data_IF_651454837941
#
_entry.id   IF_651454837941
#
_cell.length_a   1.000
_cell.length_b   1.000
_cell.length_c   1.000
_cell.angle_alpha   90.00
_cell.angle_beta   90.00
_cell.angle_gamma   90.00
#
_symmetry.space_group_name_H-M   'P 1'
#
loop_
_entity.id
_entity.type
_entity.pdbx_description
1 polymer ?
#
# COMPACT_ATOMS: atom_id res chain seq x y z
N UNK A 1 19.66 11.68 5.77
CA UNK A 1 18.35 11.98 5.56
C UNK A 1 17.24 11.66 6.46
N UNK A 2 16.43 12.69 6.71
CA UNK A 2 15.15 12.45 7.25
C UNK A 2 14.24 10.83 6.98
N UNK A 3 14.34 11.11 6.11
CA UNK A 3 13.15 9.85 5.01
C UNK A 3 14.05 8.62 5.46
N UNK A 4 15.39 8.31 5.40
CA UNK A 4 15.91 7.12 5.56
C UNK A 4 16.03 6.94 6.97
N UNK A 5 16.13 7.39 7.99
CA UNK A 5 15.81 7.59 9.40
C UNK A 5 14.74 6.88 9.76
N UNK A 6 13.68 7.59 9.15
CA UNK A 6 12.05 6.57 9.02
C UNK A 6 11.96 5.74 9.11
N UNK A 7 12.49 5.18 7.62
CA UNK A 7 12.43 3.64 7.11
C UNK A 7 13.57 2.81 8.01
N UNK A 8 14.61 3.77 8.94
CA UNK A 8 15.18 2.49 9.77
C UNK A 8 14.28 2.36 11.04
N UNK A 9 13.32 3.65 11.18
CA UNK A 9 12.35 2.92 12.52
C UNK A 9 11.59 2.74 12.60
N UNK A 10 11.09 2.68 11.15
CA UNK A 10 9.53 2.09 10.94
C UNK A 10 10.19 0.73 10.76
N UNK A 11 11.09 0.24 10.36
CA UNK A 11 11.53 -1.22 9.86
C UNK A 11 12.35 -1.30 11.52
N UNK A 12 12.44 -1.11 12.74
CA UNK A 12 13.11 -1.55 14.12
C UNK A 12 11.46 -1.70 14.69
N UNK A 13 10.81 -0.84 15.00
CA UNK A 13 8.97 -1.29 15.34
C UNK A 13 8.38 -1.97 14.63
N UNK A 14 8.74 -2.54 13.53
CA UNK A 14 7.82 -3.83 12.79
C UNK A 14 8.40 -5.06 13.01
N UNK A 15 9.77 -5.12 13.07
CA UNK A 15 10.88 -6.22 13.13
C UNK A 15 10.12 -7.14 13.78
N UNK A 16 9.68 -7.14 14.83
CA UNK A 16 8.74 -8.81 15.64
C UNK A 16 7.74 -9.08 14.69
N UNK A 17 7.59 -8.79 13.98
CA UNK A 17 6.21 -9.15 13.00
C UNK A 17 6.43 -8.98 11.97
N UNK A 18 7.80 -8.92 11.25
CA UNK A 18 8.09 -9.03 9.81
C UNK A 18 8.91 -10.74 9.32
N UNK A 19 8.70 -10.96 8.32
CA UNK A 19 8.97 -11.98 8.00
C UNK A 19 9.53 -11.78 6.31
N UNK A 20 10.92 -12.83 6.30
CA UNK A 20 11.35 -12.52 5.32
C UNK A 20 10.56 -12.79 3.39
N UNK A 21 10.12 -12.41 2.94
CA UNK A 21 9.42 -12.63 1.81
C UNK A 21 9.53 -11.60 0.69
N UNK A 22 9.53 -11.84 -0.51
CA UNK A 22 9.64 -11.15 -1.53
C UNK A 22 8.95 -9.54 -1.41
N UNK A 23 9.09 -9.08 -2.55
CA UNK A 23 7.98 -7.41 -2.77
C UNK A 23 7.09 -8.26 -3.43
N UNK A 24 5.81 -7.51 -3.29
CA UNK A 24 4.57 -8.00 -3.84
C UNK A 24 4.38 -9.62 -3.83
N UNK A 25 4.67 -10.21 -2.54
CA UNK A 25 4.06 -11.43 -2.11
C UNK A 25 3.48 -11.46 -1.64
N UNK A 26 2.35 -10.57 -1.12
CA UNK A 26 0.90 -10.49 -0.34
C UNK A 26 0.16 -11.01 -1.03
N UNK A 27 -0.61 -12.72 -0.65
CA UNK A 27 -1.44 -13.23 -1.28
C UNK A 27 -2.80 -12.13 -1.44
N UNK A 28 -3.81 -12.88 -2.29
CA UNK A 28 -5.37 -12.52 -2.54
C UNK A 28 -5.94 -12.63 -1.32
N UNK A 29 -5.55 -14.05 -0.44
CA UNK A 29 -6.40 -14.32 1.17
C UNK A 29 -6.23 -12.51 1.66
N UNK A 30 -5.63 -11.89 1.51
CA UNK A 30 -5.99 -10.59 2.26
C UNK A 30 -7.14 -10.27 2.59
N UNK A 31 -8.18 -10.71 1.74
CA UNK A 31 -9.71 -10.35 0.86
C UNK A 31 -10.50 -9.76 2.05
N UNK A 32 -10.22 -10.46 3.14
CA UNK A 32 -11.03 -10.33 4.25
C UNK A 32 -10.45 -9.57 5.42
N UNK A 33 -9.30 -8.61 5.27
CA UNK A 33 -9.12 -7.62 6.24
C UNK A 33 -8.87 -6.61 5.19
N UNK A 34 -9.72 -5.59 5.32
CA UNK A 34 -10.02 -4.24 4.28
C UNK A 34 -8.16 -3.49 4.56
N UNK A 35 -7.51 -3.50 5.51
CA UNK A 35 -6.47 -2.81 5.58
C UNK A 35 -5.57 -3.39 5.32
N UNK A 36 -5.33 -4.56 4.95
CA UNK A 36 -4.34 -5.46 4.84
C UNK A 36 -4.33 -4.82 3.16
N UNK A 37 -5.91 -5.32 2.35
CA UNK A 37 -6.04 -5.14 1.11
C UNK A 37 -5.72 -3.50 0.48
N UNK A 38 -5.96 -2.45 1.38
CA UNK A 38 -5.56 -1.49 1.11
C UNK A 38 -4.11 -1.28 1.07
N UNK A 39 -3.19 -1.43 1.88
CA UNK A 39 -2.24 -2.15 2.27
C UNK A 39 -1.35 -2.25 0.46
N UNK A 40 -1.78 -3.78 0.25
CA UNK A 40 -1.51 -4.28 -0.95
C UNK A 40 -1.77 -3.60 -2.14
N UNK A 41 -2.86 -2.85 -2.38
CA UNK A 41 -3.50 -1.94 -3.59
C UNK A 41 -2.42 -1.03 -3.89
N UNK A 42 -1.76 0.04 -2.75
CA UNK A 42 -0.73 1.24 -2.40
C UNK A 42 0.83 0.48 -2.86
N UNK A 43 0.79 -1.40 -2.31
CA UNK A 43 2.00 -1.30 -3.01
C UNK A 43 2.22 -1.80 -4.57
N UNK A 44 1.26 -2.75 -4.85
CA UNK A 44 0.95 -2.46 -6.51
C UNK A 44 1.67 -1.28 -7.43
N UNK A 45 0.41 -0.41 -6.82
CA UNK A 45 0.29 0.71 -6.90
C UNK A 45 1.79 1.57 -7.26
N UNK A 46 2.17 1.91 -5.89
CA UNK A 46 3.74 2.37 -6.10
C UNK A 46 5.03 1.65 -7.14
N UNK A 47 4.73 0.10 -6.91
CA UNK A 47 5.34 -0.46 -7.96
C UNK A 47 5.26 -0.03 -9.55
N UNK A 48 4.34 -0.09 -9.83
CA UNK A 48 3.88 0.17 -11.40
C UNK A 48 4.50 1.86 -11.44
N UNK A 49 4.12 3.02 -10.11
CA UNK A 49 4.58 3.91 -10.73
C UNK A 49 5.94 3.99 -10.86
N UNK A 50 6.76 4.02 -10.18
CA UNK A 50 7.75 3.71 -9.67
C UNK A 50 8.83 2.87 -10.60
N UNK A 51 8.09 1.96 -11.36
CA UNK A 51 8.55 1.26 -12.40
C UNK A 51 8.80 2.01 -13.90
N UNK A 52 7.55 2.90 -13.79
CA UNK A 52 7.10 4.09 -15.17
C UNK A 52 7.90 5.12 -15.07
N UNK A 53 8.51 5.51 -13.58
CA UNK A 53 9.27 6.89 -13.49
C UNK A 53 10.66 6.64 -14.07
N UNK A 54 11.03 5.52 -13.26
CA UNK A 54 12.71 5.20 -13.33
C UNK A 54 12.97 4.71 -14.84
N UNK A 55 11.91 3.47 -15.11
CA UNK A 55 12.17 2.75 -16.80
C UNK A 55 11.76 3.99 -17.54
N UNK A 56 10.81 4.43 -17.97
CA UNK A 56 10.79 5.09 -18.89
C UNK A 56 10.59 6.83 -19.19
N UNK A 57 10.67 7.53 -18.06
CA UNK A 57 10.56 9.01 -17.67
C UNK A 57 11.88 9.25 -17.49
N UNK A 58 12.55 8.99 -16.49
CA UNK A 58 13.90 9.50 -15.47
C UNK A 58 13.51 10.21 -14.66
N UNK A 59 12.03 9.87 -14.15
CA UNK A 59 11.66 10.76 -12.99
C UNK A 59 12.28 10.64 -11.70
N UNK A 60 13.52 10.22 -11.29
CA UNK A 60 13.77 9.90 -9.69
C UNK A 60 12.95 10.76 -8.66
N UNK A 61 13.12 11.64 -8.92
CA UNK A 61 12.05 12.30 -7.41
C UNK A 61 10.53 12.15 -7.18
N UNK A 62 10.19 11.80 -8.40
CA UNK A 62 8.68 11.32 -8.11
C UNK A 62 8.45 9.86 -7.94
N UNK A 63 9.39 8.98 -8.43
CA UNK A 63 10.01 7.79 -7.88
C UNK A 63 10.01 7.38 -6.34
N UNK A 64 11.22 8.67 -6.02
CA UNK A 64 11.53 8.34 -4.54
C UNK A 64 9.98 9.17 -3.56
N UNK A 65 9.16 10.07 -3.77
CA UNK A 65 7.76 10.26 -3.49
C UNK A 65 6.80 9.47 -3.16
N UNK A 66 6.65 8.24 -4.29
CA UNK A 66 6.22 7.55 -4.37
C UNK A 66 6.56 6.63 -3.50
N UNK A 67 7.90 6.36 -3.06
CA UNK A 67 7.76 5.22 -2.37
C UNK A 67 7.66 6.36 -0.74
N UNK A 68 8.14 7.21 -0.39
CA UNK A 68 7.66 8.08 0.58
C UNK A 68 5.95 7.91 0.91
N UNK A 69 5.06 7.77 0.33
CA UNK A 69 3.82 7.76 0.62
C UNK A 69 3.55 6.18 0.85
N UNK A 70 4.35 5.35 0.17
CA UNK A 70 4.20 3.65 0.59
C UNK A 70 4.63 3.82 2.47
N UNK A 71 5.99 4.18 2.39
CA UNK A 71 6.40 4.27 3.96
C UNK A 71 5.41 4.93 4.54
N UNK A 72 4.59 6.24 4.42
CA UNK A 72 3.62 6.61 5.37
C UNK A 72 2.35 6.12 5.34
N UNK A 73 1.76 5.40 4.40
CA UNK A 73 0.85 4.25 4.43
C UNK A 73 1.01 3.04 5.58
N UNK A 74 2.32 2.48 5.54
CA UNK A 74 3.08 1.62 6.17
C UNK A 74 2.54 2.35 7.84
N UNK A 75 3.02 3.55 8.11
CA UNK A 75 3.33 4.39 9.26
C UNK A 75 1.26 4.23 9.86
N UNK A 76 0.88 4.74 8.90
CA UNK A 76 -0.91 4.83 9.53
C UNK A 76 -1.57 3.41 9.61
N UNK A 77 -1.06 2.69 8.83
CA UNK A 77 -1.63 0.94 9.17
C UNK A 77 -1.45 0.20 9.77
N UNK A 78 0.25 0.46 10.37
CA UNK A 78 0.37 -0.69 11.18
C UNK A 78 0.01 -1.11 12.11
N UNK A 79 -0.62 -0.51 12.98
CA UNK A 79 -0.89 -0.50 14.42
C UNK A 79 -2.32 -1.48 14.27
N UNK A 80 -3.13 -1.54 13.24
CA UNK A 80 -3.95 -2.36 12.80
C UNK A 80 -3.30 -3.55 12.53
N UNK A 81 -2.87 -4.20 11.40
CA UNK A 81 -2.08 -4.76 10.97
C UNK A 81 -1.06 -5.69 11.25
N UNK A 82 -0.48 -4.97 12.70
CA UNK A 82 -0.18 -6.13 14.01
C UNK A 82 -0.49 -7.16 14.50
N UNK A 83 -1.89 -6.78 14.48
CA UNK A 83 -2.77 -7.73 15.15
C UNK A 83 -3.78 -8.96 14.54
N UNK A 84 -3.28 -8.99 13.33
CA UNK A 84 -3.33 -10.10 12.32
C UNK A 84 -2.50 -11.09 11.29
N UNK A 85 -2.65 -12.54 11.05
CA UNK A 85 -2.09 -12.64 10.25
C UNK A 85 -1.60 -12.34 8.58
N UNK A 86 -2.91 -12.24 8.50
CA UNK A 86 -2.73 -11.37 6.34
C UNK A 86 -2.33 -10.16 7.29
N UNK A 87 -2.63 -9.26 7.93
CA UNK A 87 -1.86 -7.52 8.13
C UNK A 87 -0.60 -7.98 8.44
N UNK A 88 0.37 -8.95 9.16
CA UNK A 88 1.80 -9.11 8.80
C UNK A 88 2.14 -9.68 7.67
N UNK A 89 2.00 -10.22 6.93
CA UNK A 89 1.72 -10.95 5.34
C UNK A 89 2.21 -9.59 4.79
N UNK A 90 1.07 -8.65 4.70
CA UNK A 90 0.92 -7.28 3.50
C UNK A 90 1.70 -6.20 4.61
N UNK A 91 1.94 -6.08 5.66
CA UNK A 91 3.07 -5.53 6.02
C UNK A 91 5.06 -6.07 5.75
N UNK A 92 4.65 -7.27 6.05
CA UNK A 92 6.50 -8.21 5.16
C UNK A 92 6.46 -7.79 4.18
N UNK A 93 5.55 -8.18 3.08
CA UNK A 93 5.60 -7.34 1.47
C UNK A 93 5.51 -6.18 1.46
N UNK A 94 4.88 -5.33 2.00
CA UNK A 94 5.32 -3.94 1.54
C UNK A 94 6.18 -3.61 2.11
N UNK A 95 7.21 -3.59 2.85
CA UNK A 95 8.81 -3.77 3.91
C UNK A 95 9.54 -4.12 2.53
N UNK A 96 9.66 -5.67 2.40
CA UNK A 96 10.19 -6.17 1.34
C UNK A 96 10.55 -4.87 0.14
N UNK A 97 8.75 -4.59 -0.41
CA UNK A 97 8.90 -3.87 -1.91
C UNK A 97 9.40 -2.31 -1.35
N UNK A 98 9.37 -1.84 -0.21
CA UNK A 98 10.41 -0.51 -0.09
C UNK A 98 11.46 -0.85 0.00
N UNK A 99 12.52 -1.35 0.69
CA UNK A 99 13.99 -2.26 0.25
C UNK A 99 14.21 -2.00 -1.07
N UNK A 100 13.33 -2.94 -1.46
CA UNK A 100 14.11 -3.20 -3.54
C UNK A 100 13.87 -2.01 -4.35
N UNK A 101 12.84 -0.99 -4.04
CA UNK A 101 12.69 0.12 -4.84
C UNK A 101 13.20 1.22 -4.35
N UNK A 102 13.92 1.05 -2.95
CA UNK A 102 15.25 2.24 -2.55
C UNK A 102 16.37 1.78 -2.60
N UNK A 103 16.30 0.40 -2.78
CA UNK A 103 17.84 -0.13 -3.61
C UNK A 103 18.61 0.44 -4.68
N UNK A 104 18.45 0.82 -5.65
CA UNK A 104 19.53 1.93 -6.37
C UNK A 104 20.04 3.26 -5.89
N UNK A 105 19.07 3.61 -5.29
CA UNK A 105 19.67 4.71 -4.12
C UNK A 105 20.09 5.02 -2.77
N UNK A 106 19.57 3.95 -2.20
CA UNK A 106 20.41 3.63 -0.49
C UNK A 106 20.77 1.84 -0.79
N UNK A 107 21.77 1.42 -1.12
CA UNK A 107 22.20 0.25 -1.55
C UNK A 107 22.33 -0.38 -0.24
N UNK A 108 23.32 0.44 1.08
CA UNK A 108 24.23 -0.19 1.89
C UNK A 108 23.00 -0.20 2.80
N UNK A 109 21.97 0.61 3.45
CA UNK A 109 20.84 0.27 4.01
C UNK A 109 20.04 -0.84 3.59
N UNK A 110 19.51 -0.98 2.52
CA UNK A 110 18.61 -1.60 2.05
C UNK A 110 19.27 -3.32 2.33
N UNK A 111 20.57 -3.34 1.97
CA UNK A 111 21.22 -4.90 2.41
C UNK A 111 21.61 -4.98 3.94
N UNK A 112 21.30 -4.08 4.56
CA UNK A 112 21.43 -4.19 6.07
C UNK A 112 20.41 -4.42 6.54
N UNK A 113 19.01 -3.88 6.15
CA UNK A 113 17.14 -4.14 6.83
C UNK A 113 16.72 -5.24 5.85
N UNK A 114 17.44 -5.95 4.65
CA UNK A 114 17.31 -6.99 3.90
C UNK A 114 17.72 -7.84 4.66
N UNK A 115 19.17 -7.96 5.17
CA UNK A 115 19.39 -9.62 6.04
C UNK A 115 19.43 -9.60 7.54
N UNK A 116 18.85 -8.37 8.15
CA UNK A 116 17.25 -8.29 9.29
C UNK A 116 16.70 -8.72 9.12
N UNK A 117 16.03 -9.23 7.57
CA UNK A 117 14.29 -9.45 7.70
C UNK A 117 14.96 -11.17 7.41
N UNK A 118 15.87 -11.39 7.64
CA UNK A 118 16.33 -12.91 7.72
C UNK A 118 16.77 -13.79 6.23
N UNK A 119 16.61 -12.74 4.93
CA UNK A 119 17.14 -13.22 3.62
C UNK A 119 18.39 -13.46 3.88
N UNK A 120 18.77 -14.80 2.91
CA UNK A 120 20.27 -15.18 2.88
C UNK A 120 20.59 -14.82 1.49
N UNK A 121 20.38 -14.51 0.76
CA UNK A 121 21.02 -14.00 -0.62
C UNK A 121 20.76 -11.94 -0.46
N UNK A 122 21.93 -11.88 -1.16
CA UNK A 122 21.69 -10.12 -1.46
C UNK A 122 20.56 -9.55 -1.75
N UNK A 123 19.88 -8.51 -1.75
CA UNK A 123 18.95 -7.99 -2.30
C UNK A 123 19.66 -7.58 -4.31
N UNK A 124 20.42 -7.54 -4.12
CA UNK A 124 21.09 -6.78 -5.59
C UNK A 124 20.73 -8.42 -6.43
N UNK A 125 20.34 -9.85 -5.85
CA UNK A 125 20.07 -10.88 -6.55
C UNK A 125 18.84 -10.58 -7.05
N UNK A 126 18.13 -9.88 -6.22
CA UNK A 126 16.57 -10.15 -6.43
C UNK A 126 15.96 -9.48 -7.88
N UNK A 127 14.98 -10.10 -8.60
CA UNK A 127 14.10 -9.16 -9.55
C UNK A 127 14.06 -7.83 -9.00
N UNK A 128 13.07 -7.09 -10.04
CA UNK A 128 12.51 -6.08 -10.11
C UNK A 128 11.25 -6.47 -9.70
N UNK A 129 10.53 -5.53 -8.69
CA UNK A 129 9.44 -6.04 -8.11
C UNK A 129 8.30 -6.04 -9.39
N UNK A 130 7.41 -7.19 -9.55
CA UNK A 130 5.89 -7.20 -10.47
C UNK A 130 5.04 -6.75 -9.91
N UNK A 131 4.28 -5.81 -10.45
CA UNK A 131 2.98 -5.61 -10.04
C UNK A 131 2.26 -6.57 -10.57
N UNK A 132 0.57 -6.45 -10.50
CA UNK A 132 -0.43 -7.28 -10.80
C UNK A 132 -1.77 -6.64 -10.97
N UNK A 133 -2.57 -6.83 -11.92
CA UNK A 133 -3.63 -5.85 -12.02
C UNK A 133 -4.82 -6.42 -11.17
N UNK A 134 -4.55 -7.25 -10.83
CA UNK A 134 -5.88 -7.86 -9.76
C UNK A 134 -5.28 -7.36 -8.10
N UNK A 135 -4.79 -6.78 -7.66
CA UNK A 135 -4.00 -6.15 -6.75
C UNK A 135 -4.50 -4.79 -7.14
N UNK A 136 -4.41 -4.04 -8.17
CA UNK A 136 -4.72 -2.59 -8.65
C UNK A 136 -6.45 -2.47 -8.79
N UNK A 137 -7.47 -3.78 -8.60
CA UNK A 137 -8.54 -3.46 -8.54
C UNK A 137 -9.34 -2.98 -6.78
N UNK A 138 -9.88 -1.58 -6.90
CA UNK A 138 -10.61 -1.16 -5.72
C UNK A 138 -11.79 -2.16 -5.94
N UNK A 139 -12.41 -3.06 -4.70
CA UNK A 139 -13.58 -3.59 -4.46
C UNK A 139 -14.52 -2.64 -4.01
N UNK A 140 -14.37 -1.55 -3.38
CA UNK A 140 -15.27 -0.08 -2.85
C UNK A 140 -14.71 0.26 -3.47
N UNK A 141 -16.03 1.87 -3.45
CA UNK A 141 -15.13 3.23 -4.13
C UNK A 141 -16.31 3.93 -3.14
N UNK A 142 -15.53 5.07 -2.66
CA UNK A 142 -15.95 6.40 -2.25
C UNK A 142 -17.00 7.13 -2.37
N UNK A 143 -18.25 7.07 -2.81
CA UNK A 143 -19.24 8.23 -3.25
C UNK A 143 -19.55 8.99 -2.74
N UNK A 144 -18.73 10.62 -3.15
CA UNK A 144 -19.38 11.31 -2.20
C UNK A 144 -20.54 12.09 -2.48
N UNK A 145 -21.59 12.35 -1.53
CA UNK A 145 -22.73 12.97 -1.56
C UNK A 145 -22.77 14.08 -1.27
N UNK A 146 -23.75 14.99 -2.91
CA UNK A 146 -23.63 16.19 -2.45
C UNK A 146 -25.19 16.77 -2.84
N UNK A 147 -26.09 17.23 -1.64
CA UNK A 147 -27.11 17.79 -1.72
C UNK A 147 -26.96 19.59 -1.87
N UNK A 148 -27.49 20.13 -3.23
CA UNK A 148 -27.50 21.84 -3.26
C UNK A 148 -25.95 22.10 -3.36
N UNK A 149 -25.45 21.17 -4.26
CA UNK A 149 -23.77 21.77 -4.13
C UNK A 149 -22.72 21.52 -2.58
N UNK A 150 -23.75 21.56 -1.51
CA UNK A 150 -22.97 21.38 -0.02
C UNK A 150 -22.41 19.63 0.34
N UNK A 151 -21.43 19.44 0.28
CA UNK A 151 -21.43 17.20 0.45
C UNK A 151 -21.71 17.58 1.98
N UNK A 152 -22.74 16.39 1.96
CA UNK A 152 -23.70 15.82 3.31
C UNK A 152 -23.15 14.44 3.59
N UNK A 153 -22.49 13.76 2.69
CA UNK A 153 -22.64 12.18 3.07
C UNK A 153 -21.57 11.90 2.38
N UNK A 154 -21.07 10.82 2.66
CA UNK A 154 -19.76 10.00 1.68
C UNK A 154 -20.26 8.28 1.95
N UNK A 155 -20.85 7.35 0.84
CA UNK A 155 -21.18 6.12 1.15
C UNK A 155 -19.93 5.40 0.10
N UNK A 156 -19.91 4.01 0.96
CA UNK A 156 -18.85 3.36 0.25
C UNK A 156 -19.58 2.70 -0.26
N UNK A 157 -19.35 1.73 -1.55
CA UNK A 157 -20.35 1.14 -2.93
C UNK A 157 -19.11 0.42 -3.04
N UNK A 158 -19.64 -1.09 -4.06
CA UNK A 158 -18.80 -2.05 -5.02
C UNK A 158 -18.32 -1.14 -6.03
N UNK A 159 -17.38 -1.31 -6.87
CA UNK A 159 -17.06 -0.65 -8.14
C UNK A 159 -17.09 -0.77 -9.05
N UNK A 160 -18.36 -1.76 -8.95
CA UNK A 160 -19.35 -2.83 -9.79
C UNK A 160 -20.45 -2.43 -9.58
N UNK A 161 -21.21 -1.40 -8.93
CA UNK A 161 -22.33 -1.37 -8.06
C UNK A 161 -22.94 -0.57 -9.47
N UNK A 162 -24.28 -0.87 -10.06
CA UNK A 162 -25.07 -0.45 -10.86
C UNK A 162 -25.28 0.98 -10.29
N UNK A 163 -25.40 2.34 -11.31
CA UNK A 163 -25.93 3.60 -10.95
C UNK A 163 -27.38 3.65 -9.94
N UNK A 164 -28.17 2.69 -10.19
CA UNK A 164 -29.42 2.22 -9.29
C UNK A 164 -29.30 2.13 -8.06
N UNK A 165 -28.16 0.87 -7.64
CA UNK A 165 -27.85 0.90 -6.59
C UNK A 165 -26.85 1.63 -5.57
N UNK A 166 -26.49 2.43 -6.26
CA UNK A 166 -25.90 4.03 -5.66
C UNK A 166 -26.68 4.75 -5.22
N UNK A 167 -27.57 5.13 -5.80
CA UNK A 167 -28.65 5.92 -5.74
C UNK A 167 -29.40 5.60 -4.35
N UNK A 168 -29.61 4.11 -4.62
CA UNK A 168 -30.53 3.84 -3.69
C UNK A 168 -29.50 4.13 -2.14
N UNK A 169 -28.60 3.95 -2.03
CA UNK A 169 -27.41 3.03 -1.02
C UNK A 169 -27.44 5.26 -0.40
N UNK A 170 -27.36 5.70 -1.57
CA UNK A 170 -27.23 7.55 -1.02
C UNK A 170 -28.59 7.84 -0.51
N UNK A 171 -29.47 7.32 -0.82
CA UNK A 171 -30.94 8.07 -0.43
C UNK A 171 -31.24 7.09 0.70
N UNK A 172 -30.55 6.23 0.99
CA UNK A 172 -30.88 5.46 2.45
C UNK A 172 -29.98 5.67 3.42
N UNK A 173 -28.80 6.64 3.22
CA UNK A 173 -27.96 7.52 4.09
C UNK A 173 -28.82 8.14 5.45
N UNK A 174 -28.38 8.32 6.44
CA UNK A 174 -29.16 9.30 7.19
C UNK A 174 -28.43 10.74 7.13
N UNK A 175 -27.56 10.86 7.23
CA UNK A 175 -27.30 12.42 6.53
C UNK A 175 -27.70 13.01 5.33
N UNK A 176 -28.39 12.36 4.35
CA UNK A 176 -29.29 12.60 3.21
C UNK A 176 -30.56 12.59 3.56
N UNK A 177 -31.06 11.74 4.46
CA UNK A 177 -32.46 12.18 4.60
C UNK A 177 -32.92 13.29 5.63
N UNK A 178 -32.12 13.59 6.20
CA UNK A 178 -32.08 14.79 6.80
C UNK A 178 -32.22 16.21 6.27
N UNK A 179 -32.31 15.85 4.61
CA UNK A 179 -32.32 17.18 3.69
C UNK A 179 -33.00 17.24 2.70
#
# INVERSE_FOLDING_TARGET
SRFLNRVWRLFGELRPYLSAVKACASSDSCADNHAARELRLREHATVKKVGEDIGNRYQFNTAIASIMELVNELYLSKDELISTAEGKEALSSAMATVLTLLYPFTPHLCEELWEDLGHQSSLSDESWPQWQESALKRDMVTVVIQVNGKLRGKIEVPADASREDVEKLALADEAVLRH
#
